data_IF_539785393509
#
_entry.id   IF_539785393509
#
_cell.length_a   1.000
_cell.length_b   1.000
_cell.length_c   1.000
_cell.angle_alpha   90.00
_cell.angle_beta   90.00
_cell.angle_gamma   90.00
#
_symmetry.space_group_name_H-M   'P 1'
#
loop_
_entity.id
_entity.type
_entity.pdbx_description
1 polymer ?
#
# COMPACT_ATOMS: atom_id res chain seq x y z
N UNK A 1 13.51 9.73 3.19
CA UNK A 1 13.35 8.62 2.60
C UNK A 1 14.82 8.25 2.25
N UNK A 2 15.85 7.48 2.92
CA UNK A 2 16.96 7.20 1.99
C UNK A 2 16.85 5.60 1.97
N UNK A 3 15.48 4.91 1.98
CA UNK A 3 15.48 3.71 1.99
C UNK A 3 14.27 3.17 1.25
N UNK A 4 13.52 3.71 1.60
CA UNK A 4 11.86 3.98 1.15
C UNK A 4 11.41 4.65 -0.01
N UNK A 5 10.38 4.27 -0.65
CA UNK A 5 9.31 4.71 -1.47
C UNK A 5 8.63 5.46 -1.56
N UNK A 6 7.91 6.07 -1.74
CA UNK A 6 6.59 6.91 -1.39
C UNK A 6 6.07 7.74 -2.19
N UNK A 7 5.09 8.09 -2.43
CA UNK A 7 3.79 8.44 -3.54
C UNK A 7 2.71 8.97 -2.57
N UNK A 8 2.39 10.19 -3.37
CA UNK A 8 1.38 10.78 -3.01
C UNK A 8 0.49 11.27 -3.75
N UNK A 9 -0.90 10.78 -3.84
CA UNK A 9 -2.11 11.69 -4.66
C UNK A 9 -2.75 13.59 -3.80
N UNK A 10 -2.36 14.79 -4.90
CA UNK A 10 -2.91 15.44 -4.50
C UNK A 10 -3.96 15.79 -5.19
N UNK A 11 -4.89 17.09 -4.45
CA UNK A 11 -6.16 17.43 -5.00
C UNK A 11 -6.27 18.91 -4.41
N UNK A 12 -6.10 20.02 -5.38
CA UNK A 12 -6.48 21.27 -4.78
C UNK A 12 -5.59 21.78 -3.60
N UNK A 13 -4.41 21.24 -3.54
CA UNK A 13 -3.19 21.37 -2.99
C UNK A 13 -3.40 20.42 -1.61
N UNK A 14 -4.73 19.85 -1.17
CA UNK A 14 -4.51 18.98 -0.27
C UNK A 14 -4.01 17.56 -0.46
N UNK A 15 -3.18 16.60 0.59
CA UNK A 15 -2.84 15.63 0.33
C UNK A 15 -4.29 14.19 0.39
N UNK A 16 -4.52 13.87 -0.51
CA UNK A 16 -5.86 13.21 -0.47
C UNK A 16 -5.47 11.75 -0.21
N UNK A 17 -4.38 10.96 -0.78
CA UNK A 17 -3.93 9.85 -0.84
C UNK A 17 -2.26 9.80 -0.65
N UNK A 18 -1.91 8.53 0.21
CA UNK A 18 -0.01 8.35 0.41
C UNK A 18 -0.38 6.65 0.07
N UNK A 19 0.68 6.54 -0.45
CA UNK A 19 0.90 5.06 -0.61
C UNK A 19 2.78 4.79 -0.33
N UNK A 20 3.26 4.70 0.20
CA UNK A 20 4.58 4.20 0.90
C UNK A 20 5.17 3.27 1.37
N UNK A 21 6.29 2.91 1.70
CA UNK A 21 7.52 1.86 2.28
C UNK A 21 6.85 1.79 3.53
N UNK A 22 6.26 1.20 4.64
CA UNK A 22 6.15 1.62 5.96
C UNK A 22 7.20 0.25 6.79
N UNK A 23 7.45 -0.16 5.73
CA UNK A 23 8.46 -0.75 6.39
C UNK A 23 9.24 -1.81 5.43
N UNK A 24 11.08 -1.71 5.43
CA UNK A 24 12.06 -2.17 4.52
C UNK A 24 13.35 -3.21 4.94
N UNK A 25 12.53 -4.40 4.39
CA UNK A 25 14.00 -5.48 4.75
C UNK A 25 14.95 -6.09 3.16
N UNK A 26 15.70 -5.20 3.38
CA UNK A 26 16.72 -5.34 2.03
C UNK A 26 16.05 -5.07 1.03
N UNK A 27 15.57 -5.92 -0.10
CA UNK A 27 14.93 -4.86 -1.40
C UNK A 27 13.62 -5.64 -1.12
N UNK A 28 12.91 -6.05 0.13
CA UNK A 28 11.55 -6.06 0.09
C UNK A 28 10.75 -4.98 0.98
N UNK A 29 9.98 -4.37 0.40
CA UNK A 29 9.14 -3.19 1.17
C UNK A 29 7.59 -2.98 1.57
N UNK A 30 7.71 -3.37 2.63
CA UNK A 30 6.00 -3.43 3.34
C UNK A 30 5.16 -2.18 2.79
N UNK A 31 3.88 -2.51 1.60
CA UNK A 31 3.51 -1.49 1.42
C UNK A 31 2.23 -0.82 2.54
N UNK A 32 2.22 0.67 2.88
CA UNK A 32 0.60 0.74 2.87
C UNK A 32 0.40 2.11 2.47
N UNK A 33 -1.03 1.92 2.37
CA UNK A 33 -1.52 2.86 1.65
C UNK A 33 -3.08 3.52 2.28
N UNK A 34 -2.84 4.83 2.83
CA UNK A 34 -4.52 5.40 3.04
C UNK A 34 -4.89 6.54 2.74
N UNK A 35 -6.24 6.51 1.89
CA UNK A 35 -7.08 7.51 1.44
C UNK A 35 -8.28 8.41 2.65
N UNK A 36 -7.45 9.83 2.82
CA UNK A 36 -8.47 10.40 3.26
C UNK A 36 -10.26 9.96 3.46
N UNK A 37 -10.51 10.08 4.21
CA UNK A 37 -12.12 9.22 4.35
C UNK A 37 -12.90 10.02 3.35
N UNK A 38 -12.94 11.42 3.18
CA UNK A 38 -14.25 12.03 2.28
C UNK A 38 -13.65 11.75 0.81
N UNK A 39 -12.57 11.65 0.42
CA UNK A 39 -11.59 11.48 -1.22
C UNK A 39 -11.83 9.19 -0.99
N UNK A 40 -12.11 8.47 -0.34
CA UNK A 40 -12.38 7.47 -0.64
C UNK A 40 -13.31 7.14 -1.88
N UNK A 41 -12.96 5.92 -2.46
CA UNK A 41 -13.96 5.67 -3.66
C UNK A 41 -13.72 6.30 -4.89
N UNK A 42 -12.79 6.96 -5.02
CA UNK A 42 -12.49 7.73 -6.41
C UNK A 42 -11.21 7.12 -7.01
N UNK A 43 -10.62 5.90 -6.92
CA UNK A 43 -9.62 5.56 -7.36
C UNK A 43 -8.24 6.11 -6.90
N UNK A 44 -7.72 6.91 -6.04
CA UNK A 44 -6.67 7.61 -5.52
C UNK A 44 -6.12 6.66 -5.17
N UNK A 45 -6.55 5.52 -4.25
CA UNK A 45 -5.32 4.47 -3.67
C UNK A 45 -4.93 3.99 -5.17
N UNK A 46 -5.63 3.35 -6.04
CA UNK A 46 -5.07 3.00 -6.89
C UNK A 46 -4.14 3.56 -7.63
N UNK A 47 -4.46 4.30 -8.27
CA UNK A 47 -3.03 5.94 -9.05
C UNK A 47 -1.92 5.40 -7.84
N UNK A 48 -2.05 5.89 -6.68
CA UNK A 48 -0.66 5.86 -6.05
C UNK A 48 -0.04 4.74 -5.36
N UNK A 49 -0.82 3.33 -5.63
CA UNK A 49 -0.29 2.26 -6.00
C UNK A 49 0.51 1.55 -7.13
N UNK A 50 -0.22 2.16 -7.91
CA UNK A 50 0.44 1.98 -9.56
C UNK A 50 1.74 2.87 -9.53
N UNK A 51 1.81 4.50 -9.27
CA UNK A 51 2.80 5.03 -9.24
C UNK A 51 4.04 4.01 -8.13
N UNK A 52 3.31 3.88 -7.13
CA UNK A 52 4.61 3.21 -6.24
C UNK A 52 5.23 2.11 -6.91
N UNK A 53 4.00 1.20 -7.64
CA UNK A 53 4.56 -0.21 -8.01
C UNK A 53 5.34 -0.07 -9.64
N UNK A 54 5.13 0.75 -9.86
CA UNK A 54 6.14 1.31 -11.13
C UNK A 54 7.41 1.63 -10.45
N UNK A 55 7.81 2.75 -9.68
CA UNK A 55 9.14 2.14 -8.82
C UNK A 55 9.76 1.34 -8.76
N UNK A 56 9.07 0.80 -7.65
CA UNK A 56 9.68 -0.92 -7.24
C UNK A 56 9.58 -1.44 -8.58
N UNK A 57 9.28 -2.04 -9.46
CA UNK A 57 10.04 -2.37 -10.60
C UNK A 57 10.81 -2.07 -11.51
N UNK A 58 11.31 -0.56 -11.44
CA UNK A 58 12.21 -0.16 -12.23
C UNK A 58 13.36 0.32 -11.36
N UNK A 59 13.27 -0.10 -9.89
CA UNK A 59 14.29 -0.10 -8.82
C UNK A 59 14.38 -1.66 -8.67
N UNK A 60 14.05 -2.71 -9.41
CA UNK A 60 14.11 -4.14 -8.93
C UNK A 60 13.82 -4.18 -7.28
N UNK A 61 12.67 -3.63 -6.85
CA UNK A 61 12.36 -4.02 -5.59
C UNK A 61 11.32 -4.42 -5.34
N UNK A 62 11.03 -5.64 -4.18
CA UNK A 62 9.85 -6.71 -3.87
C UNK A 62 8.64 -5.63 -3.14
N UNK A 63 7.86 -5.98 -3.67
CA UNK A 63 6.42 -5.07 -2.86
C UNK A 63 6.08 -6.06 -1.61
N UNK A 64 5.69 -6.00 -0.87
CA UNK A 64 5.16 -7.00 0.47
C UNK A 64 3.70 -5.63 0.33
N UNK A 65 2.61 -6.97 0.89
CA UNK A 65 1.06 -6.18 1.10
C UNK A 65 0.37 -7.42 1.32
N UNK A 66 0.39 -6.88 2.65
CA UNK A 66 -0.55 -7.94 3.75
C UNK A 66 -2.11 -7.14 4.16
N UNK A 67 -3.26 -7.94 4.09
CA UNK A 67 -4.79 -7.13 4.97
C UNK A 67 -5.24 -8.34 5.53
N UNK A 68 -5.84 -7.82 6.18
CA UNK A 68 -7.14 -8.88 6.91
C UNK A 68 -8.09 -9.36 5.67
N UNK A 69 -8.50 -10.81 5.45
CA UNK A 69 -9.09 -11.39 5.00
C UNK A 69 -10.66 -10.86 4.26
N UNK A 70 -11.23 -10.06 5.81
CA UNK A 70 -12.72 -9.35 5.23
C UNK A 70 -12.50 -7.68 4.51
N UNK A 71 -11.20 -7.29 4.53
CA UNK A 71 -10.95 -6.28 3.99
C UNK A 71 -11.00 -6.31 2.57
N UNK A 72 -11.87 -6.80 1.60
CA UNK A 72 -12.34 -6.87 0.18
C UNK A 72 -11.66 -5.39 -0.71
N UNK A 73 -11.49 -4.73 -0.22
CA UNK A 73 -11.14 -3.40 -0.63
C UNK A 73 -9.60 -2.98 -0.69
N UNK A 74 -9.00 -3.48 -0.08
CA UNK A 74 -6.90 -3.65 0.06
C UNK A 74 -7.44 -5.10 -0.85
N UNK A 75 -7.71 -6.03 -0.98
CA UNK A 75 -7.19 -7.28 -1.53
C UNK A 75 -7.60 -6.96 -2.96
N UNK A 76 -8.22 -5.79 -3.44
CA UNK A 76 -8.72 -5.56 -4.78
C UNK A 76 -7.66 -4.81 -5.37
N UNK A 77 -7.89 -4.08 -4.51
CA UNK A 77 -6.31 -2.90 -4.89
C UNK A 77 -5.33 -3.58 -5.17
N UNK A 78 -5.03 -4.76 -4.04
CA UNK A 78 -3.73 -5.36 -4.52
C UNK A 78 -3.36 -5.88 -5.73
N UNK A 79 -4.63 -6.64 -5.75
CA UNK A 79 -4.99 -7.70 -6.98
C UNK A 79 -4.62 -6.33 -8.46
N UNK A 80 -5.14 -5.33 -8.42
CA UNK A 80 -5.13 -4.45 -9.21
C UNK A 80 -3.71 -3.42 -9.72
N UNK A 81 -2.89 -3.48 -8.47
CA UNK A 81 -1.62 -3.06 -8.54
C UNK A 81 -0.51 -4.51 -9.34
N UNK A 82 -0.90 -5.64 -10.06
CA UNK A 82 -0.29 -6.60 -10.30
C UNK A 82 0.09 -8.06 -9.10
N UNK A 83 -0.04 -7.47 -7.91
CA UNK A 83 -0.05 -8.59 -6.33
C UNK A 83 -0.84 -9.67 -7.01
N UNK A 84 -0.51 -10.68 -6.20
CA UNK A 84 -1.30 -12.10 -6.14
C UNK A 84 -1.13 -12.79 -5.20
N UNK A 85 -2.09 -13.19 -4.06
CA UNK A 85 -2.43 -14.01 -3.03
C UNK A 85 -1.31 -14.76 -2.93
N UNK A 86 0.09 -14.92 -1.93
CA UNK A 86 1.38 -15.07 -1.42
C UNK A 86 0.59 -16.71 -0.45
N UNK A 87 0.03 -16.29 0.78
CA UNK A 87 -0.28 -17.02 1.18
C UNK A 87 -0.73 -16.49 2.81
N UNK A 88 -1.40 -17.19 3.45
CA UNK A 88 -2.32 -16.63 4.99
C UNK A 88 -2.04 -16.82 5.92
N UNK A 89 -1.36 -15.97 6.54
CA UNK A 89 -0.97 -16.68 8.28
C UNK A 89 -2.21 -15.91 9.39
N UNK A 90 -2.39 -16.16 10.86
CA UNK A 90 -3.17 -16.04 11.74
C UNK A 90 -1.98 -14.43 12.05
N UNK A 91 -3.19 -13.65 12.65
CA UNK A 91 -3.10 -12.35 13.38
C UNK A 91 -3.43 -12.19 14.82
N UNK A 92 -2.68 -12.03 15.73
CA UNK A 92 -3.17 -12.25 17.23
C UNK A 92 -3.50 -10.68 17.60
N UNK A 93 -4.51 -10.34 17.89
CA UNK A 93 -4.46 -9.06 18.54
C UNK A 93 -4.79 -9.08 20.36
N UNK A 94 -4.20 -8.58 21.23
CA UNK A 94 -4.39 -8.64 22.19
C UNK A 94 -4.67 -7.03 23.12
N UNK A 95 -5.63 -6.31 24.14
CA UNK A 95 -5.32 -5.56 24.87
C UNK A 95 -4.29 -5.61 25.91
N UNK A 96 -3.37 -4.85 26.16
CA UNK A 96 -2.75 -4.36 26.93
C UNK A 96 -3.28 -3.82 27.84
N UNK A 97 -3.68 -4.74 29.01
CA UNK A 97 -4.13 -3.93 30.35
C UNK A 97 -3.59 -3.21 31.54
#
# INVERSE_FOLDING_TARGET
MQHGVGYVVTREEEIVCICLSAFVEGNTHAIDIETLEGHRKRNYAALAAQAYMNECNDRGLRSYWDCSPDNIGSIRLAHGAGLSLDFNYPVYWYSIS
#
